data_IF_395657387072
#
_entry.id   IF_395657387072
#
_cell.length_a   1.000
_cell.length_b   1.000
_cell.length_c   1.000
_cell.angle_alpha   90.00
_cell.angle_beta   90.00
_cell.angle_gamma   90.00
#
_symmetry.space_group_name_H-M   'P 1'
#
loop_
_entity.id
_entity.type
_entity.pdbx_description
1 polymer ?
#
# COMPACT_ATOMS: atom_id res chain seq x y z
N UNK A 1 -19.23 -29.28 11.86
CA UNK A 1 -19.22 -27.61 12.60
C UNK A 1 -17.63 -27.20 11.99
N UNK A 2 -16.67 -27.93 12.46
CA UNK A 2 -15.43 -27.44 11.99
C UNK A 2 -14.95 -26.77 10.71
N UNK A 3 -15.68 -27.16 9.63
CA UNK A 3 -15.67 -26.43 8.22
C UNK A 3 -15.77 -25.01 7.76
N UNK A 4 -17.42 -25.07 8.42
CA UNK A 4 -17.92 -23.52 8.77
C UNK A 4 -17.07 -22.67 9.77
N UNK A 5 -17.21 -23.34 10.77
CA UNK A 5 -16.25 -22.41 11.22
C UNK A 5 -14.72 -21.72 10.98
N UNK A 6 -13.89 -23.03 10.10
CA UNK A 6 -13.16 -22.30 9.86
C UNK A 6 -12.86 -21.35 8.73
N UNK A 7 -13.88 -21.86 7.60
CA UNK A 7 -14.84 -21.17 6.94
C UNK A 7 -14.57 -19.30 6.90
N UNK A 8 -15.54 -19.67 7.95
CA UNK A 8 -15.72 -18.05 8.57
C UNK A 8 -14.43 -17.58 9.57
N UNK A 9 -13.67 -18.02 10.08
CA UNK A 9 -12.53 -17.31 10.40
C UNK A 9 -11.59 -16.88 9.18
N UNK A 10 -11.63 -17.55 8.11
CA UNK A 10 -10.71 -17.62 6.42
C UNK A 10 -11.37 -16.53 6.37
N UNK A 11 -12.71 -16.04 6.16
CA UNK A 11 -13.47 -15.57 5.78
C UNK A 11 -13.61 -14.02 6.20
N UNK A 12 -13.67 -14.20 7.27
CA UNK A 12 -13.07 -12.82 8.45
C UNK A 12 -11.73 -12.16 8.45
N UNK A 13 -10.61 -13.32 8.05
CA UNK A 13 -9.48 -12.92 7.90
C UNK A 13 -9.11 -12.03 6.35
N UNK A 14 -9.94 -12.57 5.69
CA UNK A 14 -9.49 -12.31 4.11
C UNK A 14 -10.20 -10.80 4.27
N UNK A 15 -11.56 -10.72 5.11
CA UNK A 15 -12.02 -9.13 5.01
C UNK A 15 -11.61 -8.31 5.67
N UNK A 16 -10.64 -8.46 6.49
CA UNK A 16 -9.34 -7.11 7.46
C UNK A 16 -8.15 -7.25 6.35
N UNK A 17 -8.05 -8.25 6.08
CA UNK A 17 -6.50 -8.03 4.89
C UNK A 17 -7.17 -6.96 3.45
N UNK A 18 -8.21 -7.12 2.76
CA UNK A 18 -8.61 -6.59 1.95
C UNK A 18 -9.33 -5.02 2.35
N UNK A 19 -10.26 -4.97 3.53
CA UNK A 19 -10.78 -3.81 3.98
C UNK A 19 -8.93 -3.09 4.00
N UNK A 20 -8.10 -3.72 5.05
CA UNK A 20 -6.96 -2.83 5.11
C UNK A 20 -6.46 -2.61 4.13
N UNK A 21 -5.94 -2.85 2.88
CA UNK A 21 -5.39 -2.55 2.03
C UNK A 21 -6.32 -1.26 1.14
N UNK A 22 -7.34 -1.47 1.18
CA UNK A 22 -8.66 -0.65 0.27
C UNK A 22 -8.52 0.80 1.35
N UNK A 23 -8.67 0.72 2.74
CA UNK A 23 -8.46 1.77 3.82
C UNK A 23 -7.10 2.42 3.40
N UNK A 24 -5.68 2.22 3.25
CA UNK A 24 -4.68 3.09 2.98
C UNK A 24 -4.45 3.31 1.92
N UNK A 25 -5.44 2.54 0.56
CA UNK A 25 -4.94 2.87 0.01
C UNK A 25 -5.76 4.19 -0.92
N UNK A 26 -7.21 4.35 -0.10
CA UNK A 26 -8.28 5.61 -0.68
C UNK A 26 -7.13 6.84 0.44
N UNK A 27 -6.47 6.66 1.68
CA UNK A 27 -6.21 7.65 2.22
C UNK A 27 -4.70 7.87 0.98
N UNK A 28 -3.88 7.16 0.48
CA UNK A 28 -2.89 7.59 -0.92
C UNK A 28 -3.11 8.06 -1.66
N UNK A 29 -4.50 7.68 -2.18
CA UNK A 29 -5.57 7.85 -3.30
C UNK A 29 -5.03 9.65 -2.69
N UNK A 30 -6.17 9.87 -1.66
CA UNK A 30 -6.19 11.54 -1.83
C UNK A 30 -5.22 11.89 -1.38
N UNK A 31 -4.00 11.63 -0.71
CA UNK A 31 -2.63 12.35 -0.89
C UNK A 31 -2.15 12.41 -2.24
N UNK A 32 -2.22 11.49 -2.81
CA UNK A 32 -1.49 11.49 -4.30
C UNK A 32 -2.10 12.46 -5.29
N UNK A 33 -3.88 12.79 -5.35
CA UNK A 33 -4.10 13.71 -5.64
C UNK A 33 -3.99 14.90 -5.07
N UNK A 34 -3.69 14.85 -3.86
CA UNK A 34 -3.31 16.61 -3.29
C UNK A 34 -1.69 16.56 -3.99
N UNK A 35 -0.81 15.93 -4.34
CA UNK A 35 0.25 15.85 -4.80
C UNK A 35 0.43 16.58 -6.06
N UNK A 36 -0.89 16.09 -7.09
CA UNK A 36 -0.74 16.69 -8.52
C UNK A 36 -1.19 18.13 -8.52
N UNK A 37 -1.59 18.43 -7.44
CA UNK A 37 -1.96 19.94 -6.85
C UNK A 37 -0.90 21.31 -6.87
N UNK A 38 -0.09 20.60 -6.30
CA UNK A 38 0.92 21.13 -5.32
C UNK A 38 2.27 20.76 -5.56
N UNK A 39 2.91 19.95 -6.11
CA UNK A 39 3.80 19.37 -6.23
C UNK A 39 4.46 19.66 -7.49
N UNK A 40 5.58 19.92 -7.86
CA UNK A 40 6.35 20.94 -8.90
C UNK A 40 6.74 19.22 -10.14
N UNK A 41 6.39 18.01 -9.16
CA UNK A 41 6.30 16.73 -9.90
C UNK A 41 4.99 16.33 -9.94
N UNK A 42 4.42 16.87 -10.71
CA UNK A 42 3.19 16.08 -10.90
C UNK A 42 2.84 14.58 -11.66
N UNK A 43 3.93 14.20 -12.47
CA UNK A 43 4.48 13.20 -13.11
C UNK A 43 4.61 11.96 -11.92
N UNK A 44 5.15 12.09 -10.98
CA UNK A 44 5.66 11.31 -9.84
C UNK A 44 4.41 10.54 -9.64
N UNK A 45 3.40 11.68 -9.06
CA UNK A 45 2.20 11.31 -8.50
C UNK A 45 0.80 10.79 -9.24
N UNK A 46 1.15 11.10 -10.47
CA UNK A 46 0.18 10.30 -11.38
C UNK A 46 0.77 9.30 -11.73
N UNK A 47 1.82 8.78 -11.88
CA UNK A 47 2.46 7.08 -11.73
C UNK A 47 2.38 6.30 -10.05
N UNK A 48 2.28 7.38 -9.05
CA UNK A 48 1.54 6.60 -7.86
C UNK A 48 0.06 6.13 -8.13
N UNK A 49 -0.21 7.24 -8.45
CA UNK A 49 -2.19 6.80 -8.90
C UNK A 49 -2.15 5.96 -9.59
N UNK A 50 -1.62 5.85 -10.62
CA UNK A 50 -1.54 4.35 -11.24
C UNK A 50 -1.91 3.32 -11.13
N UNK A 51 -0.43 3.56 -10.04
CA UNK A 51 0.44 1.95 -9.06
C UNK A 51 -0.96 1.79 -8.04
N UNK A 52 -1.45 2.32 -7.40
CA UNK A 52 -2.54 2.48 -6.44
C UNK A 52 -3.55 1.70 -6.91
N UNK A 53 -4.24 1.79 -8.12
CA UNK A 53 -5.32 1.63 -8.87
C UNK A 53 -4.78 0.18 -9.18
N UNK A 54 -3.73 0.04 -9.90
CA UNK A 54 -3.44 -1.51 -10.46
C UNK A 54 -3.18 -2.17 -9.29
N UNK A 55 -2.66 -1.80 -8.05
CA UNK A 55 -2.30 -2.61 -7.08
C UNK A 55 -3.57 -2.83 -5.91
N UNK A 56 -4.73 -1.54 -5.95
CA UNK A 56 -5.81 -2.21 -5.48
C UNK A 56 -6.92 -3.26 -6.67
N UNK A 57 -6.95 -3.29 -7.74
CA UNK A 57 -7.61 -4.02 -8.67
C UNK A 57 -6.41 -5.56 -8.75
N UNK A 58 -5.05 -5.44 -8.20
CA UNK A 58 -4.72 -6.84 -8.17
C UNK A 58 -5.25 -7.49 -6.95
N UNK A 59 -5.30 -6.71 -5.30
CA UNK A 59 -5.64 -7.61 -4.12
C UNK A 59 -7.21 -8.06 -4.75
N UNK A 60 -7.77 -7.36 -5.54
CA UNK A 60 -9.68 -8.00 -5.55
C UNK A 60 -9.09 -9.48 -6.97
N UNK A 61 -8.22 -9.36 -7.16
CA UNK A 61 -7.83 -10.69 -8.08
C UNK A 61 -7.16 -11.98 -7.11
N UNK A 62 -8.03 -12.18 -5.84
CA UNK A 62 -7.08 -13.42 -5.29
C UNK A 62 -6.70 -14.50 -5.71
N UNK A 63 -6.32 -15.18 -7.10
CA UNK A 63 -5.91 -16.23 -7.42
C UNK A 63 -4.05 -16.09 -7.40
N UNK A 64 -3.54 -17.01 -7.29
CA UNK A 64 -2.05 -16.90 -7.01
C UNK A 64 -0.94 -15.91 -7.77
N UNK A 65 -1.25 -15.26 -8.83
CA UNK A 65 -0.24 -14.45 -9.87
C UNK A 65 -0.96 -13.00 -9.18
N UNK A 66 -2.35 -12.50 -8.63
CA UNK A 66 -2.65 -11.34 -8.28
C UNK A 66 -1.48 -10.35 -7.22
N UNK A 67 -1.02 -11.36 -6.43
CA UNK A 67 0.36 -10.75 -5.39
C UNK A 67 1.80 -9.76 -5.74
N UNK A 68 1.95 -11.37 -7.23
CA UNK A 68 3.13 -11.08 -8.26
C UNK A 68 3.02 -9.73 -8.91
N UNK A 69 1.80 -9.34 -9.10
CA UNK A 69 1.33 -8.06 -10.30
C UNK A 69 1.36 -6.89 -8.99
N UNK A 70 0.73 -6.94 -7.75
CA UNK A 70 0.79 -5.75 -6.93
C UNK A 70 2.25 -5.79 -6.23
N UNK A 71 2.99 -6.15 -5.83
CA UNK A 71 4.82 -6.19 -5.62
C UNK A 71 5.26 -5.51 -7.11
N UNK A 72 4.86 -6.07 -8.12
CA UNK A 72 5.33 -5.43 -9.94
C UNK A 72 5.13 -3.91 -9.96
N UNK A 73 4.17 -3.78 -9.76
CA UNK A 73 3.61 -2.11 -9.98
C UNK A 73 4.02 -1.55 -9.23
N UNK A 74 4.47 -2.02 -7.04
CA UNK A 74 4.73 -1.17 -6.48
C UNK A 74 6.54 -0.85 -6.69
N UNK A 75 6.75 -1.50 -7.58
CA UNK A 75 8.56 -1.76 -7.70
C UNK A 75 8.64 -0.25 -8.74
N UNK A 76 7.57 0.65 -9.53
CA UNK A 76 8.10 1.16 -10.55
C UNK A 76 8.25 2.37 -9.53
N UNK A 77 7.30 2.86 -8.46
CA UNK A 77 7.80 3.71 -7.69
C UNK A 77 9.37 3.79 -6.94
N UNK A 78 8.88 2.64 -6.80
CA UNK A 78 10.86 2.15 -6.32
C UNK A 78 11.91 2.32 -7.02
N UNK A 79 11.46 2.19 -8.24
CA UNK A 79 12.95 2.64 -9.17
C UNK A 79 12.92 3.63 -9.49
N UNK A 80 11.79 4.65 -9.41
CA UNK A 80 12.11 6.27 -9.81
C UNK A 80 12.80 6.89 -8.88
N UNK A 81 12.33 6.12 -7.23
CA UNK A 81 13.51 6.84 -6.12
C UNK A 81 14.61 6.53 -6.08
N UNK A 82 15.25 5.33 -6.57
CA UNK A 82 16.64 4.84 -6.90
C UNK A 82 17.34 5.75 -7.68
N UNK A 83 16.46 5.83 -9.29
CA UNK A 83 16.80 6.91 -9.71
C UNK A 83 17.20 8.28 -9.20
N UNK A 84 16.27 8.70 -8.49
CA UNK A 84 16.42 10.36 -7.84
C UNK A 84 18.20 10.08 -7.12
N UNK A 85 18.04 9.07 -6.41
CA UNK A 85 19.28 8.98 -5.66
C UNK A 85 20.76 8.74 -6.38
N UNK A 86 20.65 8.12 -7.72
CA UNK A 86 21.45 8.17 -8.61
C UNK A 86 22.28 9.31 -8.83
N UNK A 87 23.91 9.45 -9.06
CA UNK A 87 24.75 10.77 -9.28
C UNK A 87 24.55 11.08 -11.12
N UNK A 88 23.97 11.95 -11.28
CA UNK A 88 23.72 12.32 -12.73
C UNK A 88 22.15 12.72 -12.78
N UNK A 89 21.34 12.33 -11.67
CA UNK A 89 19.68 12.46 -12.35
C UNK A 89 19.46 13.96 -11.95
N UNK A 90 20.29 14.85 -11.90
CA UNK A 90 19.96 16.17 -12.47
C UNK A 90 20.30 16.46 -13.26
N UNK A 91 20.78 15.47 -14.46
CA UNK A 91 20.66 15.77 -16.02
C UNK A 91 19.43 15.50 -16.51
N UNK A 92 18.16 15.66 -15.39
CA UNK A 92 17.37 15.41 -16.29
C UNK A 92 16.29 16.65 -16.06
N UNK A 93 17.04 18.24 -15.63
CA UNK A 93 16.37 19.16 -15.78
C UNK A 93 15.35 19.43 -14.01
N UNK A 94 15.29 18.88 -13.38
CA UNK A 94 14.92 18.84 -12.59
C UNK A 94 15.49 19.44 -11.40
N UNK A 95 14.75 20.16 -9.83
CA UNK A 95 15.57 20.84 -9.03
C UNK A 95 15.60 19.56 -8.47
N UNK A 96 16.91 19.50 -7.82
CA UNK A 96 17.40 17.80 -7.45
C UNK A 96 16.54 17.26 -5.67
N UNK A 97 16.48 18.64 -4.55
CA UNK A 97 15.91 18.40 -3.75
C UNK A 97 14.76 18.53 -3.86
N UNK A 98 14.16 19.11 -4.78
CA UNK A 98 12.35 19.13 -4.63
C UNK A 98 11.97 17.81 -5.45
N UNK A 99 12.74 17.18 -6.50
CA UNK A 99 12.36 15.39 -7.08
C UNK A 99 12.83 14.45 -6.06
N UNK A 100 13.64 14.91 -5.47
CA UNK A 100 14.30 13.42 -4.17
C UNK A 100 12.82 13.58 -2.99
N UNK A 101 12.43 14.60 -2.73
CA UNK A 101 11.25 14.62 -1.83
C UNK A 101 10.09 14.05 -2.26
N UNK A 102 9.55 14.53 -3.98
CA UNK A 102 9.04 14.11 -4.44
C UNK A 102 8.54 12.71 -4.77
N UNK A 103 9.94 11.63 -4.82
CA UNK A 103 9.87 10.46 -5.37
C UNK A 103 9.93 10.01 -3.77
N UNK A 104 10.90 10.24 -3.08
CA UNK A 104 9.97 9.28 -1.36
C UNK A 104 8.39 9.94 -1.29
N UNK A 105 7.89 10.63 -1.59
CA UNK A 105 6.45 10.47 -1.05
C UNK A 105 5.26 9.99 -2.28
N UNK A 106 6.04 9.91 -3.39
CA UNK A 106 5.53 8.78 -4.10
C UNK A 106 6.05 7.26 -4.05
N UNK A 107 7.39 7.03 -3.37
CA UNK A 107 7.48 5.68 -3.08
C UNK A 107 6.83 5.10 -1.69
N UNK A 108 6.64 6.34 -1.14
CA UNK A 108 6.20 6.12 0.49
C UNK A 108 4.43 5.86 0.13
N UNK A 109 3.81 6.30 -0.86
CA UNK A 109 2.45 6.33 -1.09
C UNK A 109 2.42 5.07 -1.37
N UNK A 110 2.97 4.70 -2.36
CA UNK A 110 2.99 3.40 -3.19
C UNK A 110 2.98 2.33 -2.01
N UNK A 111 3.89 2.38 -1.05
CA UNK A 111 4.55 1.15 -0.37
C UNK A 111 3.43 0.97 0.71
N UNK A 112 2.96 2.56 1.32
CA UNK A 112 2.30 2.40 2.17
C UNK A 112 1.01 1.42 3.02
N UNK A 113 0.26 1.20 1.89
CA UNK A 113 -0.32 0.40 1.70
C UNK A 113 -0.32 -1.66 1.86
N UNK A 114 0.69 -2.06 1.07
CA UNK A 114 1.23 -3.76 2.02
C UNK A 114 1.69 -3.56 2.74
N UNK A 115 2.36 -2.40 3.47
CA UNK A 115 2.99 -2.59 4.68
C UNK A 115 2.59 -2.10 5.76
N UNK A 116 1.48 -0.97 5.65
CA UNK A 116 0.09 -1.47 6.48
C UNK A 116 -0.69 -2.18 6.90
N UNK A 117 -1.50 -2.81 5.95
CA UNK A 117 -1.58 -3.74 5.83
C UNK A 117 -0.96 -5.17 6.69
N UNK A 118 0.03 -5.71 6.53
CA UNK A 118 1.35 -6.67 6.51
C UNK A 118 1.45 -6.40 8.22
N UNK A 119 1.33 -4.80 8.53
CA UNK A 119 0.99 -4.66 9.97
C UNK A 119 -0.12 -4.99 10.89
N UNK A 120 -1.10 -3.84 10.18
CA UNK A 120 -2.47 -4.05 10.93
C UNK A 120 -3.58 -5.65 11.07
N UNK A 121 -3.25 -6.03 9.97
CA UNK A 121 -3.52 -7.44 10.59
C UNK A 121 -3.40 -8.42 11.16
N UNK A 122 -2.11 -8.92 11.44
CA UNK A 122 -1.35 -9.61 12.52
C UNK A 122 -1.92 -8.32 14.00
N UNK A 123 -2.13 -7.45 13.85
CA UNK A 123 -2.72 -6.75 15.35
C UNK A 123 -4.01 -6.64 15.29
N UNK A 124 -4.35 -6.80 14.69
CA UNK A 124 -6.31 -6.74 14.62
C UNK A 124 -6.48 -8.16 15.50
N UNK A 125 -5.40 -9.38 15.26
CA UNK A 125 -6.04 -10.84 15.36
C UNK A 125 -5.53 -11.00 16.67
N UNK A 126 -4.13 -10.30 17.37
CA UNK A 126 -3.67 -9.85 19.02
C UNK A 126 -4.90 -9.88 19.15
N UNK A 127 -5.32 -8.29 19.37
CA UNK A 127 -6.20 -7.71 19.67
C UNK A 127 -7.28 -8.53 19.71
N UNK A 128 -8.28 -9.40 18.81
CA UNK A 128 -8.98 -10.14 18.99
C UNK A 128 -9.28 -10.80 20.09
N UNK A 129 -7.90 -11.85 20.33
CA UNK A 129 -7.38 -13.12 20.74
C UNK A 129 -6.90 -13.10 21.90
N UNK A 130 -6.50 -11.86 22.57
CA UNK A 130 -6.50 -10.79 23.87
C UNK A 130 -7.93 -10.28 24.68
N UNK A 131 -8.72 -9.99 23.63
CA UNK A 131 -10.33 -9.83 24.17
C UNK A 131 -11.16 -10.81 24.37
N UNK A 132 -10.95 -12.24 23.42
CA UNK A 132 -11.75 -12.96 24.19
C UNK A 132 -11.11 -13.77 25.00
N UNK A 133 -10.01 -13.43 25.44
CA UNK A 133 -9.21 -14.37 26.54
C UNK A 133 -9.88 -13.46 27.43
N UNK A 134 -9.74 -12.09 27.88
CA UNK A 134 -10.46 -11.49 28.70
C UNK A 134 -11.26 -12.19 29.44
N UNK A 135 -12.83 -12.03 28.40
CA UNK A 135 -13.69 -12.08 28.20
C UNK A 135 -14.45 -13.54 28.66
N UNK A 136 -13.09 -13.93 28.90
CA UNK A 136 -13.29 -15.69 29.58
C UNK A 136 -13.17 -15.73 31.24
N UNK A 137 -12.35 -14.49 31.62
CA UNK A 137 -11.32 -14.40 32.73
C UNK A 137 -13.05 -13.72 33.38
N UNK A 138 -14.18 -12.85 33.48
CA UNK A 138 -15.28 -12.37 33.94
C UNK A 138 -16.36 -13.28 33.96
#
# INVERSE_FOLDING_TARGET
MGILQKLNEDTADLNIWIFSICFFTLICFAFDIYQIFVSPNTFLAIVSLICLLVGMAACFKWASEGFSYYFLVYLIPSFFLAISMAPGGEAIGINSNDYVMSAYATAGSALLPPIGTLITVPLVFLLSTTSKWLQSKI
#
